data_IF_291998070545
#
_entry.id   IF_291998070545
#
_cell.length_a   1.000
_cell.length_b   1.000
_cell.length_c   1.000
_cell.angle_alpha   90.00
_cell.angle_beta   90.00
_cell.angle_gamma   90.00
#
_symmetry.space_group_name_H-M   'P 1'
#
loop_
_entity.id
_entity.type
_entity.pdbx_description
1 polymer ?
2 non-polymer ?
3 water ?
#
# COMPACT_ATOMS: atom_id res chain seq x y z
N UNK A 2 16.73 -22.67 -10.38
CA UNK A 2 16.96 -22.10 -9.00
C UNK A 2 15.98 -22.76 -7.97
N UNK A 3 16.35 -22.68 -6.70
CA UNK A 3 15.62 -23.36 -5.63
C UNK A 3 14.45 -22.56 -5.01
N UNK A 4 14.21 -21.33 -5.43
CA UNK A 4 13.13 -20.53 -4.86
C UNK A 4 11.70 -21.17 -5.02
N UNK A 5 10.83 -20.92 -4.06
CA UNK A 5 9.44 -21.36 -4.19
C UNK A 5 8.51 -20.15 -4.25
N UNK A 6 7.34 -20.37 -4.79
CA UNK A 6 6.30 -19.32 -4.84
C UNK A 6 5.23 -19.72 -3.83
N UNK A 7 4.75 -18.73 -3.08
CA UNK A 7 3.68 -18.98 -2.16
C UNK A 7 2.55 -17.98 -2.33
N UNK A 8 1.39 -18.49 -2.71
CA UNK A 8 0.21 -17.70 -2.95
C UNK A 8 -0.83 -18.00 -1.86
N UNK A 9 -1.43 -16.93 -1.36
CA UNK A 9 -2.46 -17.02 -0.36
C UNK A 9 -3.77 -16.39 -0.78
N UNK A 10 -4.83 -17.15 -0.71
CA UNK A 10 -6.19 -16.60 -0.71
C UNK A 10 -6.39 -15.79 0.60
N UNK A 11 -7.31 -14.83 0.61
CA UNK A 11 -7.57 -14.06 1.83
C UNK A 11 -8.83 -14.49 2.60
N UNK A 12 -10.00 -14.30 1.99
CA UNK A 12 -11.24 -14.39 2.76
C UNK A 12 -11.52 -15.81 3.14
N UNK A 13 -11.60 -16.07 4.46
CA UNK A 13 -11.84 -17.40 5.03
C UNK A 13 -10.63 -18.30 4.94
N UNK A 14 -9.53 -17.81 4.39
CA UNK A 14 -8.27 -18.56 4.35
C UNK A 14 -7.33 -17.96 5.37
N UNK A 15 -6.94 -16.70 5.19
CA UNK A 15 -6.08 -16.05 6.16
C UNK A 15 -6.89 -15.30 7.21
N UNK A 16 -8.17 -14.97 6.94
CA UNK A 16 -9.01 -14.28 7.90
C UNK A 16 -10.29 -15.11 8.11
N UNK A 17 -10.78 -15.15 9.36
CA UNK A 17 -11.97 -15.94 9.65
C UNK A 17 -13.23 -15.16 9.28
N UNK A 18 -13.19 -14.40 8.20
CA UNK A 18 -14.34 -13.65 7.78
C UNK A 18 -14.16 -13.33 6.28
N UNK A 19 -15.22 -12.78 5.70
CA UNK A 19 -15.19 -12.26 4.34
C UNK A 19 -15.02 -10.76 4.40
N UNK A 20 -13.85 -10.32 4.01
CA UNK A 20 -13.49 -8.93 4.13
C UNK A 20 -14.37 -8.05 3.18
N UNK A 21 -14.88 -8.62 2.11
CA UNK A 21 -15.67 -7.86 1.10
C UNK A 21 -17.00 -7.47 1.79
N UNK A 22 -17.73 -8.47 2.25
CA UNK A 22 -19.00 -8.28 2.97
C UNK A 22 -18.83 -7.46 4.25
N UNK A 23 -17.81 -7.73 5.04
CA UNK A 23 -17.61 -6.98 6.32
C UNK A 23 -17.35 -5.48 6.02
N UNK A 24 -16.62 -5.20 4.95
CA UNK A 24 -16.46 -3.81 4.56
C UNK A 24 -17.77 -3.13 4.16
N UNK A 25 -18.60 -3.79 3.33
CA UNK A 25 -19.92 -3.27 2.98
C UNK A 25 -20.76 -3.06 4.21
N UNK A 26 -20.72 -4.06 5.08
CA UNK A 26 -21.51 -4.00 6.28
C UNK A 26 -20.98 -2.92 7.22
N UNK A 27 -19.67 -2.73 7.24
CA UNK A 27 -19.04 -1.70 8.05
C UNK A 27 -19.50 -0.30 7.58
N UNK A 28 -19.50 -0.09 6.27
CA UNK A 28 -19.98 1.20 5.72
C UNK A 28 -21.47 1.39 6.01
N UNK A 29 -22.26 0.32 5.86
CA UNK A 29 -23.72 0.38 6.17
C UNK A 29 -23.98 0.83 7.65
N UNK A 30 -23.40 0.04 8.56
CA UNK A 30 -23.47 0.23 10.02
C UNK A 30 -23.06 1.58 10.51
N UNK A 31 -22.15 2.19 9.79
CA UNK A 31 -21.39 3.24 10.31
C UNK A 31 -21.67 4.68 9.80
N UNK A 32 -22.81 5.10 9.29
CA UNK A 32 -23.49 4.64 8.17
C UNK A 32 -23.07 5.71 7.10
N UNK A 33 -22.25 5.24 6.19
CA UNK A 33 -21.63 6.03 5.18
C UNK A 33 -22.13 5.51 3.87
N UNK A 34 -23.19 4.71 3.89
CA UNK A 34 -23.75 4.11 2.65
C UNK A 34 -25.25 4.41 2.62
N UNK A 35 -25.65 5.50 3.29
CA UNK A 35 -27.08 5.86 3.45
C UNK A 35 -27.64 5.52 4.82
N UNK A 36 -28.97 5.47 4.91
CA UNK A 36 -29.62 4.95 6.12
C UNK A 36 -29.14 3.52 6.40
N UNK A 37 -28.63 3.30 7.63
CA UNK A 37 -28.06 2.00 7.94
C UNK A 37 -28.91 0.80 7.49
N UNK A 38 -30.20 0.81 7.85
CA UNK A 38 -31.12 -0.31 7.58
C UNK A 38 -31.19 -0.64 6.10
N UNK A 39 -31.45 0.38 5.30
CA UNK A 39 -31.61 0.23 3.86
C UNK A 39 -30.27 -0.21 3.24
N UNK A 40 -29.18 0.32 3.79
CA UNK A 40 -27.82 -0.07 3.36
C UNK A 40 -27.59 -1.57 3.59
N UNK A 41 -27.82 -2.04 4.80
CA UNK A 41 -27.61 -3.46 5.09
C UNK A 41 -28.59 -4.29 4.26
N UNK A 42 -29.82 -3.78 4.12
CA UNK A 42 -30.81 -4.47 3.31
C UNK A 42 -30.33 -4.59 1.86
N UNK A 43 -29.84 -3.49 1.30
CA UNK A 43 -29.31 -3.53 -0.05
C UNK A 43 -28.09 -4.46 -0.19
N UNK A 44 -27.16 -4.41 0.78
CA UNK A 44 -26.05 -5.41 0.83
C UNK A 44 -26.52 -6.88 0.80
N UNK A 45 -27.47 -7.21 1.67
CA UNK A 45 -27.93 -8.59 1.79
C UNK A 45 -28.65 -9.00 0.53
N UNK A 46 -29.49 -8.10 0.03
CA UNK A 46 -30.20 -8.38 -1.19
C UNK A 46 -29.25 -8.62 -2.41
N UNK A 47 -28.14 -7.85 -2.52
CA UNK A 47 -27.09 -8.18 -3.48
C UNK A 47 -26.55 -9.61 -3.28
N UNK A 48 -26.10 -9.92 -2.08
CA UNK A 48 -25.55 -11.25 -1.83
C UNK A 48 -26.63 -12.31 -2.14
N UNK A 49 -27.88 -12.08 -1.74
CA UNK A 49 -28.97 -13.06 -1.98
C UNK A 49 -29.13 -13.29 -3.50
N UNK A 50 -29.32 -12.22 -4.28
CA UNK A 50 -29.44 -12.36 -5.74
C UNK A 50 -28.21 -13.02 -6.41
N UNK A 51 -27.00 -12.69 -5.94
CA UNK A 51 -25.79 -13.33 -6.44
C UNK A 51 -25.82 -14.82 -6.06
N UNK A 52 -26.04 -15.11 -4.78
CA UNK A 52 -26.14 -16.50 -4.30
C UNK A 52 -27.22 -17.36 -4.97
N UNK A 53 -28.33 -16.74 -5.37
CA UNK A 53 -29.43 -17.45 -6.06
C UNK A 53 -29.14 -17.62 -7.57
N UNK A 54 -28.14 -16.90 -8.09
CA UNK A 54 -27.72 -17.02 -9.47
C UNK A 54 -28.29 -15.93 -10.36
N UNK A 55 -28.88 -14.90 -9.76
CA UNK A 55 -29.60 -13.87 -10.52
C UNK A 55 -28.69 -12.70 -10.94
N UNK A 56 -27.50 -12.58 -10.30
CA UNK A 56 -26.45 -11.58 -10.69
C UNK A 56 -25.14 -12.27 -11.12
N UNK A 57 -24.44 -11.65 -12.06
CA UNK A 57 -23.14 -12.14 -12.50
C UNK A 57 -22.08 -11.82 -11.41
N UNK A 58 -20.95 -12.53 -11.47
CA UNK A 58 -19.79 -12.22 -10.61
C UNK A 58 -19.30 -10.78 -10.82
N UNK A 59 -19.22 -10.32 -12.07
CA UNK A 59 -18.96 -8.91 -12.45
C UNK A 59 -19.92 -7.94 -11.78
N UNK A 60 -21.18 -8.27 -11.72
CA UNK A 60 -22.18 -7.35 -11.22
C UNK A 60 -22.06 -7.28 -9.73
N UNK A 61 -21.77 -8.41 -9.09
CA UNK A 61 -21.61 -8.37 -7.64
C UNK A 61 -20.37 -7.48 -7.39
N UNK A 62 -19.29 -7.74 -8.13
CA UNK A 62 -18.03 -6.98 -7.92
C UNK A 62 -18.32 -5.51 -8.13
N UNK A 63 -19.09 -5.20 -9.18
CA UNK A 63 -19.46 -3.80 -9.42
C UNK A 63 -20.21 -3.12 -8.30
N UNK A 64 -21.23 -3.78 -7.75
CA UNK A 64 -21.96 -3.21 -6.58
C UNK A 64 -20.99 -2.81 -5.44
N UNK A 65 -20.06 -3.70 -5.15
CA UNK A 65 -19.01 -3.46 -4.15
C UNK A 65 -18.14 -2.24 -4.49
N UNK A 66 -17.76 -2.07 -5.74
CA UNK A 66 -16.95 -0.92 -6.15
C UNK A 66 -17.77 0.34 -6.14
N UNK A 67 -19.08 0.18 -6.31
CA UNK A 67 -19.98 1.31 -6.29
C UNK A 67 -19.98 1.89 -4.90
N UNK A 68 -19.66 1.09 -3.88
CA UNK A 68 -19.53 1.66 -2.54
C UNK A 68 -18.35 2.68 -2.43
N UNK A 69 -17.30 2.44 -3.19
CA UNK A 69 -16.14 3.34 -3.26
C UNK A 69 -16.39 4.62 -4.07
N UNK A 70 -17.23 4.49 -5.10
CA UNK A 70 -17.57 5.56 -6.02
C UNK A 70 -18.35 6.66 -5.31
N UNK A 71 -18.98 6.35 -4.19
CA UNK A 71 -19.86 7.30 -3.50
C UNK A 71 -19.12 8.32 -2.61
N UNK A 72 -17.77 8.29 -2.58
CA UNK A 72 -16.99 9.04 -1.60
C UNK A 72 -15.61 9.45 -2.08
N UNK A 73 -15.07 10.46 -1.46
CA UNK A 73 -13.75 10.90 -1.80
C UNK A 73 -12.75 9.82 -1.33
N UNK A 74 -11.67 9.63 -2.06
CA UNK A 74 -10.67 8.67 -1.60
C UNK A 74 -9.98 9.08 -0.27
N UNK A 75 -10.01 10.36 0.08
CA UNK A 75 -9.48 10.82 1.34
C UNK A 75 -10.37 10.33 2.51
N UNK A 76 -11.70 10.44 2.36
CA UNK A 76 -12.62 9.90 3.35
C UNK A 76 -12.48 8.39 3.47
N UNK A 77 -12.43 7.74 2.30
CA UNK A 77 -12.37 6.24 2.23
C UNK A 77 -11.16 5.68 2.99
N UNK A 78 -10.01 6.32 2.83
CA UNK A 78 -8.85 5.92 3.58
C UNK A 78 -9.01 6.03 5.09
N UNK A 79 -9.49 7.16 5.58
CA UNK A 79 -9.73 7.38 6.99
C UNK A 79 -10.70 6.27 7.47
N UNK A 80 -11.78 6.04 6.73
CA UNK A 80 -12.73 4.98 7.14
C UNK A 80 -12.18 3.56 7.08
N UNK A 81 -11.34 3.29 6.09
CA UNK A 81 -10.70 1.99 6.04
C UNK A 81 -9.76 1.75 7.23
N UNK A 82 -9.04 2.76 7.69
CA UNK A 82 -8.24 2.59 8.89
C UNK A 82 -9.08 2.20 10.08
N UNK A 83 -10.23 2.79 10.24
CA UNK A 83 -11.10 2.40 11.33
C UNK A 83 -11.55 0.94 11.16
N UNK A 84 -11.87 0.54 9.93
CA UNK A 84 -12.21 -0.81 9.57
C UNK A 84 -11.08 -1.78 9.92
N UNK A 85 -9.86 -1.37 9.63
CA UNK A 85 -8.73 -2.24 9.94
C UNK A 85 -8.65 -2.43 11.43
N UNK A 86 -8.76 -1.31 12.17
CA UNK A 86 -8.62 -1.33 13.64
C UNK A 86 -9.72 -2.13 14.35
N UNK A 87 -10.95 -2.03 13.85
CA UNK A 87 -12.15 -2.51 14.60
C UNK A 87 -12.63 -3.86 14.07
N UNK A 88 -12.37 -4.16 12.80
CA UNK A 88 -12.82 -5.42 12.22
C UNK A 88 -11.67 -6.36 11.83
N UNK A 89 -10.74 -5.89 11.00
CA UNK A 89 -9.78 -6.83 10.46
C UNK A 89 -8.76 -7.23 11.51
N UNK A 90 -8.06 -6.26 12.09
CA UNK A 90 -6.97 -6.58 13.01
C UNK A 90 -7.32 -7.56 14.12
N UNK A 91 -8.44 -7.38 14.78
CA UNK A 91 -8.71 -8.34 15.84
C UNK A 91 -9.08 -9.73 15.32
N UNK A 92 -9.26 -9.93 14.02
CA UNK A 92 -9.51 -11.25 13.51
C UNK A 92 -8.23 -11.93 13.02
N UNK A 93 -7.08 -11.22 13.10
CA UNK A 93 -5.82 -11.79 12.76
C UNK A 93 -5.44 -12.86 13.80
N UNK A 94 -5.12 -14.06 13.37
CA UNK A 94 -4.74 -15.14 14.30
C UNK A 94 -3.27 -15.47 14.08
N UNK A 95 -2.63 -15.93 15.15
CA UNK A 95 -1.27 -16.37 15.09
C UNK A 95 -1.07 -17.51 14.08
N UNK A 96 -2.04 -18.42 13.95
CA UNK A 96 -1.97 -19.46 12.94
C UNK A 96 -1.88 -18.91 11.51
N UNK A 97 -2.76 -18.00 11.13
CA UNK A 97 -2.71 -17.39 9.79
C UNK A 97 -1.41 -16.61 9.60
N UNK A 98 -1.00 -15.82 10.60
CA UNK A 98 0.25 -15.07 10.50
C UNK A 98 1.42 -16.00 10.26
N UNK A 99 1.42 -17.12 10.99
CA UNK A 99 2.54 -18.07 10.96
C UNK A 99 2.63 -18.85 9.65
N UNK A 100 1.51 -19.16 9.00
CA UNK A 100 1.52 -19.82 7.68
C UNK A 100 2.22 -18.90 6.67
N UNK A 101 1.90 -17.62 6.72
CA UNK A 101 2.57 -16.66 5.89
C UNK A 101 4.03 -16.50 6.29
N UNK A 102 4.30 -16.35 7.56
CA UNK A 102 5.62 -16.09 8.03
C UNK A 102 6.59 -17.17 7.71
N UNK A 103 6.14 -18.42 7.80
CA UNK A 103 7.00 -19.55 7.43
C UNK A 103 7.51 -19.44 5.99
N UNK A 104 6.62 -19.05 5.09
CA UNK A 104 7.03 -18.96 3.66
C UNK A 104 7.93 -17.73 3.51
N UNK A 105 7.64 -16.62 4.18
CA UNK A 105 8.53 -15.48 4.08
C UNK A 105 9.94 -15.81 4.52
N UNK A 106 10.01 -16.48 5.65
CA UNK A 106 11.25 -16.83 6.28
C UNK A 106 12.03 -17.83 5.40
N UNK A 107 11.35 -18.66 4.61
CA UNK A 107 12.08 -19.60 3.74
C UNK A 107 12.71 -18.92 2.52
N UNK A 108 12.41 -17.65 2.31
CA UNK A 108 12.81 -16.96 1.12
C UNK A 108 11.76 -17.04 0.01
N UNK A 109 10.57 -17.55 0.26
CA UNK A 109 9.59 -17.76 -0.80
C UNK A 109 9.17 -16.40 -1.36
N UNK A 110 8.84 -16.33 -2.64
CA UNK A 110 8.15 -15.17 -3.20
C UNK A 110 6.67 -15.27 -2.80
N UNK A 111 6.14 -14.33 -2.03
CA UNK A 111 4.78 -14.42 -1.43
C UNK A 111 3.84 -13.33 -1.95
N UNK A 112 2.59 -13.72 -2.25
CA UNK A 112 1.56 -12.85 -2.78
C UNK A 112 0.21 -13.27 -2.20
N UNK A 113 -0.60 -12.26 -1.93
CA UNK A 113 -1.99 -12.41 -1.60
C UNK A 113 -2.81 -12.32 -2.90
N UNK A 114 -3.63 -13.35 -3.15
CA UNK A 114 -4.43 -13.43 -4.36
C UNK A 114 -5.91 -13.51 -4.00
N UNK A 115 -6.64 -12.42 -4.23
CA UNK A 115 -7.96 -12.26 -3.67
C UNK A 115 -8.92 -11.49 -4.59
N UNK A 116 -10.18 -11.93 -4.61
CA UNK A 116 -11.25 -11.26 -5.37
C UNK A 116 -11.64 -9.98 -4.68
N UNK A 117 -11.37 -9.84 -3.39
CA UNK A 117 -11.78 -8.61 -2.71
C UNK A 117 -10.87 -7.47 -3.23
N UNK A 118 -11.47 -6.34 -3.58
CA UNK A 118 -10.75 -5.29 -4.30
C UNK A 118 -9.52 -4.73 -3.59
N UNK A 119 -8.52 -4.36 -4.40
CA UNK A 119 -7.24 -3.89 -3.90
C UNK A 119 -7.28 -2.64 -2.99
N UNK A 120 -8.28 -1.76 -3.09
CA UNK A 120 -8.42 -0.73 -2.11
C UNK A 120 -8.67 -1.32 -0.70
N UNK A 121 -9.56 -2.27 -0.63
CA UNK A 121 -9.90 -2.94 0.62
C UNK A 121 -8.78 -3.84 1.11
N UNK A 122 -8.02 -4.47 0.23
CA UNK A 122 -7.07 -5.50 0.66
C UNK A 122 -5.61 -5.11 0.73
N UNK A 123 -5.22 -4.01 0.09
CA UNK A 123 -3.82 -3.56 0.15
C UNK A 123 -3.26 -3.47 1.58
N UNK A 124 -3.95 -2.82 2.51
CA UNK A 124 -3.39 -2.74 3.89
C UNK A 124 -3.40 -4.09 4.63
N UNK A 125 -4.22 -5.02 4.18
CA UNK A 125 -4.28 -6.37 4.76
C UNK A 125 -3.07 -7.20 4.31
N UNK A 126 -2.69 -7.10 3.03
CA UNK A 126 -1.42 -7.70 2.60
C UNK A 126 -0.27 -7.16 3.39
N UNK A 127 -0.21 -5.85 3.53
CA UNK A 127 0.80 -5.23 4.37
C UNK A 127 0.75 -5.74 5.84
N UNK A 128 -0.43 -5.93 6.39
CA UNK A 128 -0.51 -6.44 7.78
C UNK A 128 0.13 -7.82 7.93
N UNK A 129 0.20 -8.59 6.85
CA UNK A 129 0.83 -9.89 6.89
C UNK A 129 2.29 -9.88 6.51
N UNK A 130 2.84 -8.70 6.14
CA UNK A 130 4.20 -8.61 5.62
C UNK A 130 4.37 -9.07 4.19
N UNK A 131 3.26 -9.17 3.45
CA UNK A 131 3.27 -9.69 2.12
C UNK A 131 3.38 -8.46 1.22
N UNK A 132 4.30 -8.51 0.27
CA UNK A 132 4.68 -7.32 -0.51
C UNK A 132 3.97 -7.30 -1.83
N UNK A 133 3.29 -8.39 -2.20
CA UNK A 133 2.62 -8.48 -3.54
C UNK A 133 1.18 -8.80 -3.36
N UNK A 134 0.33 -8.09 -4.09
CA UNK A 134 -1.13 -8.24 -3.99
C UNK A 134 -1.68 -8.43 -5.39
N UNK A 135 -2.44 -9.48 -5.58
CA UNK A 135 -3.01 -9.76 -6.87
C UNK A 135 -4.52 -9.82 -6.60
N UNK A 136 -5.13 -8.63 -6.66
CA UNK A 136 -6.53 -8.42 -6.30
C UNK A 136 -7.32 -7.79 -7.43
N UNK A 137 -8.64 -7.93 -7.42
CA UNK A 137 -9.50 -7.21 -8.39
C UNK A 137 -9.23 -5.73 -8.15
N UNK A 138 -9.00 -5.00 -9.23
CA UNK A 138 -8.60 -3.61 -9.12
C UNK A 138 -9.74 -2.71 -9.50
N UNK A 139 -10.04 -1.76 -8.62
CA UNK A 139 -11.05 -0.78 -8.95
C UNK A 139 -10.48 0.28 -9.87
N UNK A 140 -11.18 0.60 -10.96
CA UNK A 140 -10.79 1.72 -11.79
C UNK A 140 -10.87 3.02 -10.93
N UNK A 141 -9.82 3.82 -11.07
CA UNK A 141 -9.64 5.12 -10.38
C UNK A 141 -9.32 6.09 -11.45
N UNK A 142 -10.10 7.13 -11.59
CA UNK A 142 -9.89 8.10 -12.65
C UNK A 142 -10.25 9.44 -12.09
N UNK A 143 -9.41 10.42 -12.38
CA UNK A 143 -9.71 11.78 -12.01
C UNK A 143 -9.94 11.89 -10.47
N UNK A 144 -9.17 11.13 -9.69
CA UNK A 144 -9.21 11.23 -8.27
C UNK A 144 -10.39 10.54 -7.63
N UNK A 145 -11.08 9.69 -8.36
CA UNK A 145 -12.15 8.93 -7.69
C UNK A 145 -12.30 7.55 -8.27
N UNK A 146 -12.79 6.63 -7.43
CA UNK A 146 -13.20 5.32 -7.92
C UNK A 146 -14.44 5.46 -8.79
N UNK A 147 -14.42 4.86 -9.96
CA UNK A 147 -15.53 4.99 -10.90
C UNK A 147 -16.67 3.98 -10.68
N UNK A 148 -16.44 2.91 -9.90
CA UNK A 148 -17.41 1.81 -9.86
C UNK A 148 -17.20 0.66 -10.84
N UNK A 149 -16.21 0.80 -11.74
CA UNK A 149 -15.87 -0.21 -12.71
C UNK A 149 -14.59 -0.97 -12.35
N UNK A 150 -14.48 -2.20 -12.85
CA UNK A 150 -13.27 -3.04 -12.69
C UNK A 150 -12.22 -2.67 -13.72
N UNK A 151 -10.97 -2.54 -13.28
CA UNK A 151 -9.86 -2.30 -14.15
C UNK A 151 -9.17 -3.61 -14.42
N UNK A 152 -9.25 -4.07 -15.67
CA UNK A 152 -8.54 -5.28 -16.09
C UNK A 152 -9.25 -6.56 -15.68
N UNK A 153 -8.50 -7.64 -15.47
CA UNK A 153 -9.11 -8.92 -15.23
C UNK A 153 -9.35 -9.07 -13.71
N UNK A 154 -10.57 -9.49 -13.32
CA UNK A 154 -10.83 -9.77 -11.92
C UNK A 154 -10.02 -10.95 -11.41
N UNK A 155 -9.61 -10.84 -10.16
CA UNK A 155 -8.85 -11.90 -9.49
C UNK A 155 -9.84 -12.85 -8.83
N UNK A 156 -10.56 -13.53 -9.70
CA UNK A 156 -11.69 -14.38 -9.29
C UNK A 156 -11.79 -15.57 -10.21
N UNK A 157 -11.88 -16.74 -9.59
CA UNK A 157 -11.91 -17.98 -10.34
C UNK A 157 -10.74 -18.10 -11.32
N UNK A 158 -11.03 -18.31 -12.60
CA UNK A 158 -9.99 -18.49 -13.59
C UNK A 158 -9.16 -17.21 -13.72
N UNK A 159 -9.75 -16.05 -13.40
CA UNK A 159 -9.00 -14.80 -13.41
C UNK A 159 -7.81 -14.78 -12.46
N UNK A 160 -7.89 -15.50 -11.35
CA UNK A 160 -6.75 -15.57 -10.45
C UNK A 160 -5.56 -16.17 -11.20
N UNK A 161 -5.81 -17.14 -12.09
CA UNK A 161 -4.73 -17.77 -12.84
C UNK A 161 -4.10 -16.80 -13.82
N UNK A 162 -4.93 -16.16 -14.63
CA UNK A 162 -4.46 -15.13 -15.55
C UNK A 162 -3.63 -14.04 -14.80
N UNK A 163 -4.19 -13.51 -13.70
CA UNK A 163 -3.55 -12.42 -13.01
C UNK A 163 -2.21 -12.84 -12.42
N UNK A 164 -2.12 -14.05 -11.88
CA UNK A 164 -0.90 -14.53 -11.31
C UNK A 164 0.13 -14.65 -12.45
N UNK A 165 -0.27 -15.21 -13.60
CA UNK A 165 0.74 -15.38 -14.69
C UNK A 165 1.19 -13.99 -15.24
N UNK A 166 0.25 -13.05 -15.34
CA UNK A 166 0.61 -11.70 -15.78
C UNK A 166 1.57 -11.05 -14.80
N UNK A 167 1.32 -11.19 -13.48
CA UNK A 167 2.22 -10.61 -12.49
C UNK A 167 3.66 -11.18 -12.53
N UNK A 168 3.79 -12.48 -12.61
CA UNK A 168 5.10 -13.08 -12.67
C UNK A 168 5.87 -12.56 -13.90
N UNK A 169 5.20 -12.47 -15.04
CA UNK A 169 5.88 -12.04 -16.28
C UNK A 169 6.35 -10.57 -16.14
N UNK A 170 5.50 -9.72 -15.58
CA UNK A 170 5.92 -8.38 -15.16
C UNK A 170 7.23 -8.33 -14.34
N UNK A 171 7.51 -9.36 -13.57
CA UNK A 171 8.77 -9.41 -12.81
C UNK A 171 9.83 -10.19 -13.59
N UNK A 172 9.47 -10.71 -14.76
CA UNK A 172 10.44 -11.45 -15.57
C UNK A 172 10.53 -12.88 -15.13
N UNK A 173 9.46 -13.42 -14.60
CA UNK A 173 9.44 -14.77 -14.03
C UNK A 173 8.24 -15.55 -14.56
N UNK A 174 8.19 -16.84 -14.26
CA UNK A 174 7.06 -17.72 -14.60
C UNK A 174 6.97 -18.87 -13.58
N UNK A 175 5.83 -19.55 -13.59
CA UNK A 175 5.45 -20.50 -12.56
C UNK A 175 6.40 -21.68 -12.50
N UNK A 176 6.89 -22.06 -13.67
CA UNK A 176 7.89 -23.14 -13.77
C UNK A 176 9.31 -22.71 -13.45
N UNK A 177 9.56 -21.43 -13.22
CA UNK A 177 10.85 -21.01 -12.65
C UNK A 177 11.02 -21.52 -11.17
N UNK A 178 9.93 -21.82 -10.46
CA UNK A 178 10.03 -22.17 -9.01
C UNK A 178 10.19 -23.65 -8.78
N UNK A 179 10.92 -24.02 -7.75
CA UNK A 179 11.03 -25.43 -7.37
C UNK A 179 9.68 -26.01 -6.94
N UNK A 180 8.84 -25.21 -6.27
CA UNK A 180 7.44 -25.56 -5.99
C UNK A 180 6.65 -24.27 -5.99
N UNK A 181 5.35 -24.37 -6.17
CA UNK A 181 4.41 -23.24 -5.97
C UNK A 181 3.29 -23.74 -5.11
N UNK A 182 3.03 -23.01 -4.01
CA UNK A 182 1.95 -23.31 -3.07
C UNK A 182 0.78 -22.31 -3.33
N UNK A 183 -0.45 -22.76 -3.14
CA UNK A 183 -1.62 -21.88 -3.08
C UNK A 183 -2.53 -22.44 -2.00
N UNK A 184 -2.86 -21.61 -1.03
CA UNK A 184 -3.79 -21.91 0.01
C UNK A 184 -5.17 -21.29 -0.29
N UNK A 185 -6.26 -22.08 -0.27
CA UNK A 185 -7.58 -21.52 -0.41
C UNK A 185 -8.64 -22.41 0.21
N UNK A 186 -9.81 -21.85 0.40
CA UNK A 186 -10.92 -22.50 1.13
C UNK A 186 -12.05 -22.95 0.24
N UNK A 187 -12.06 -22.48 -1.02
CA UNK A 187 -13.25 -22.45 -1.85
C UNK A 187 -13.13 -23.18 -3.17
N UNK A 188 -14.24 -23.78 -3.61
CA UNK A 188 -14.26 -24.47 -4.89
C UNK A 188 -14.10 -23.46 -6.01
N UNK A 189 -14.39 -22.18 -5.75
CA UNK A 189 -14.11 -21.11 -6.70
C UNK A 189 -12.66 -21.07 -7.13
N UNK A 190 -11.76 -21.47 -6.25
CA UNK A 190 -10.32 -21.43 -6.53
C UNK A 190 -9.65 -22.73 -7.01
N UNK A 191 -10.45 -23.71 -7.41
CA UNK A 191 -9.89 -24.92 -8.03
C UNK A 191 -8.99 -24.53 -9.23
N UNK A 192 -9.35 -23.50 -10.01
CA UNK A 192 -8.45 -23.17 -11.11
C UNK A 192 -7.02 -22.88 -10.72
N UNK A 193 -6.81 -22.00 -9.73
CA UNK A 193 -5.43 -21.74 -9.29
C UNK A 193 -4.85 -22.93 -8.47
N UNK A 194 -5.70 -23.62 -7.73
CA UNK A 194 -5.23 -24.74 -6.96
C UNK A 194 -4.66 -25.80 -7.92
N UNK A 195 -5.29 -25.95 -9.08
CA UNK A 195 -4.84 -26.92 -10.11
C UNK A 195 -3.58 -26.51 -10.83
N UNK A 196 -3.26 -25.23 -10.81
CA UNK A 196 -2.15 -24.67 -11.58
C UNK A 196 -0.80 -24.80 -10.87
N UNK A 197 -0.79 -24.85 -9.53
CA UNK A 197 0.46 -24.79 -8.79
C UNK A 197 0.92 -26.21 -8.51
N UNK A 198 2.10 -26.40 -7.96
CA UNK A 198 2.47 -27.78 -7.62
C UNK A 198 2.00 -28.21 -6.24
N UNK A 199 1.75 -27.29 -5.29
CA UNK A 199 1.32 -27.70 -3.96
C UNK A 199 0.05 -26.97 -3.50
N UNK A 200 -1.10 -27.44 -3.96
CA UNK A 200 -2.36 -26.89 -3.50
C UNK A 200 -2.67 -27.30 -2.05
N UNK A 201 -3.16 -26.34 -1.25
CA UNK A 201 -3.49 -26.59 0.18
C UNK A 201 -4.90 -26.06 0.39
N UNK A 202 -5.78 -26.93 0.82
CA UNK A 202 -7.13 -26.58 1.12
C UNK A 202 -7.11 -26.11 2.58
N UNK A 203 -7.34 -24.82 2.77
CA UNK A 203 -7.26 -24.16 4.07
C UNK A 203 -8.68 -23.82 4.51
N UNK A 204 -9.07 -24.31 5.68
CA UNK A 204 -10.43 -24.14 6.16
C UNK A 204 -11.45 -24.51 5.06
N UNK A 205 -11.26 -25.64 4.36
CA UNK A 205 -12.10 -25.86 3.22
C UNK A 205 -13.60 -25.96 3.48
N UNK A 206 -14.38 -25.55 2.49
CA UNK A 206 -15.79 -25.77 2.43
C UNK A 206 -15.96 -27.27 2.27
N UNK A 207 -17.15 -27.79 2.56
CA UNK A 207 -17.36 -29.23 2.31
C UNK A 207 -17.03 -29.64 0.88
N UNK A 208 -17.39 -28.81 -0.09
CA UNK A 208 -17.07 -29.13 -1.47
C UNK A 208 -15.59 -29.28 -1.70
N UNK A 209 -14.81 -28.32 -1.22
CA UNK A 209 -13.38 -28.37 -1.47
C UNK A 209 -12.71 -29.46 -0.62
N UNK A 210 -13.22 -29.69 0.59
CA UNK A 210 -12.64 -30.74 1.45
C UNK A 210 -12.74 -32.09 0.74
N UNK A 211 -13.87 -32.33 0.07
CA UNK A 211 -14.08 -33.58 -0.68
C UNK A 211 -13.07 -33.72 -1.82
N UNK A 212 -12.90 -32.64 -2.58
CA UNK A 212 -11.93 -32.60 -3.66
C UNK A 212 -10.50 -32.78 -3.15
N UNK A 213 -10.15 -32.13 -2.03
CA UNK A 213 -8.83 -32.28 -1.40
C UNK A 213 -8.57 -33.73 -1.03
N UNK A 214 -9.51 -34.36 -0.34
CA UNK A 214 -9.31 -35.72 0.08
C UNK A 214 -9.20 -36.59 -1.16
N UNK A 215 -10.07 -36.39 -2.12
CA UNK A 215 -10.02 -37.24 -3.30
C UNK A 215 -8.61 -37.18 -3.83
N UNK A 216 -8.05 -35.99 -4.01
CA UNK A 216 -6.79 -35.85 -4.71
C UNK A 216 -5.58 -35.90 -3.82
N UNK A 217 -5.74 -36.21 -2.54
CA UNK A 217 -4.57 -36.20 -1.64
C UNK A 217 -3.95 -34.83 -1.30
N UNK A 218 -4.67 -33.72 -1.54
CA UNK A 218 -4.17 -32.36 -1.28
C UNK A 218 -4.14 -32.12 0.21
N UNK A 219 -3.07 -31.49 0.70
CA UNK A 219 -2.96 -31.10 2.10
C UNK A 219 -4.21 -30.27 2.50
N UNK A 220 -4.70 -30.45 3.74
CA UNK A 220 -5.86 -29.72 4.30
C UNK A 220 -5.39 -29.12 5.59
N UNK A 221 -5.70 -27.87 5.86
CA UNK A 221 -5.34 -27.29 7.11
C UNK A 221 -6.53 -26.51 7.61
N UNK A 222 -6.90 -26.75 8.85
CA UNK A 222 -8.01 -26.02 9.45
C UNK A 222 -7.37 -25.05 10.40
N UNK A 223 -7.01 -23.90 9.86
CA UNK A 223 -6.31 -22.85 10.65
C UNK A 223 -7.16 -22.29 11.79
N UNK A 224 -8.45 -22.17 11.60
CA UNK A 224 -9.30 -21.64 12.66
C UNK A 224 -10.71 -22.15 12.55
N UNK B 4 -2.88 16.97 -20.36
CA UNK B 4 -2.24 15.83 -19.60
C UNK B 4 -0.99 16.37 -18.91
N UNK B 5 -1.07 16.41 -17.58
CA UNK B 5 -0.05 16.95 -16.73
C UNK B 5 0.41 15.87 -15.74
N UNK B 6 1.65 16.03 -15.34
CA UNK B 6 2.26 15.26 -14.31
C UNK B 6 2.30 16.16 -13.08
N UNK B 7 1.95 15.59 -11.92
CA UNK B 7 2.00 16.29 -10.63
C UNK B 7 2.76 15.45 -9.59
N UNK B 8 3.91 15.98 -9.18
CA UNK B 8 4.77 15.31 -8.24
C UNK B 8 4.80 16.09 -6.93
N UNK B 9 4.62 15.38 -5.84
CA UNK B 9 4.59 16.00 -4.56
C UNK B 9 5.63 15.42 -3.61
N UNK B 10 6.50 16.29 -3.10
CA UNK B 10 7.30 15.95 -1.89
C UNK B 10 6.38 15.82 -0.65
N UNK B 11 6.84 15.16 0.40
CA UNK B 11 5.98 14.97 1.58
C UNK B 11 6.30 15.88 2.76
N UNK B 12 7.45 15.63 3.36
CA UNK B 12 7.85 16.25 4.63
C UNK B 12 8.11 17.75 4.44
N UNK B 13 7.37 18.50 5.23
CA UNK B 13 7.30 19.93 5.20
C UNK B 13 6.64 20.47 3.96
N UNK B 14 6.18 19.62 3.06
CA UNK B 14 5.49 20.09 1.86
C UNK B 14 3.97 19.83 2.02
N UNK B 15 3.54 18.58 1.97
CA UNK B 15 2.12 18.26 2.19
C UNK B 15 1.78 18.06 3.70
N UNK B 16 2.79 17.80 4.55
CA UNK B 16 2.57 17.67 6.00
C UNK B 16 3.42 18.73 6.74
N UNK B 17 2.84 19.35 7.78
CA UNK B 17 3.63 20.37 8.48
C UNK B 17 4.57 19.74 9.50
N UNK B 18 5.22 18.66 9.15
CA UNK B 18 6.07 17.94 10.07
C UNK B 18 6.98 17.07 9.22
N UNK B 19 7.97 16.48 9.85
CA UNK B 19 8.86 15.52 9.19
C UNK B 19 8.40 14.11 9.62
N UNK B 20 7.84 13.36 8.69
CA UNK B 20 7.31 12.04 8.94
C UNK B 20 8.39 11.03 9.37
N UNK B 21 9.61 11.22 8.91
CA UNK B 21 10.70 10.32 9.20
C UNK B 21 11.02 10.49 10.69
N UNK B 22 11.26 11.74 11.08
CA UNK B 22 11.53 12.03 12.47
C UNK B 22 10.38 11.62 13.37
N UNK B 23 9.16 11.91 12.99
CA UNK B 23 8.02 11.69 13.89
C UNK B 23 7.79 10.20 14.13
N UNK B 24 8.08 9.40 13.11
CA UNK B 24 7.99 7.96 13.20
C UNK B 24 9.02 7.43 14.21
N UNK B 25 10.24 7.94 14.15
CA UNK B 25 11.29 7.53 15.09
C UNK B 25 10.90 7.96 16.51
N UNK B 26 10.34 9.15 16.64
CA UNK B 26 9.97 9.64 17.95
C UNK B 26 8.80 8.75 18.51
N UNK B 27 7.94 8.32 17.60
CA UNK B 27 6.76 7.53 17.98
C UNK B 27 7.21 6.19 18.50
N UNK B 28 8.15 5.55 17.80
CA UNK B 28 8.72 4.32 18.28
C UNK B 28 9.50 4.50 19.59
N UNK B 29 10.16 5.64 19.79
CA UNK B 29 10.87 5.93 21.03
C UNK B 29 9.90 6.00 22.23
N UNK B 30 8.88 6.83 22.11
CA UNK B 30 7.95 7.00 23.19
C UNK B 30 7.00 5.83 23.46
N UNK B 31 6.76 5.00 22.47
CA UNK B 31 5.93 3.83 22.67
C UNK B 31 6.81 2.59 22.96
N UNK B 32 8.06 2.80 23.30
CA UNK B 32 8.89 1.71 23.82
C UNK B 32 9.48 0.73 22.82
N UNK B 33 9.56 1.11 21.54
CA UNK B 33 9.94 0.14 20.51
C UNK B 33 11.34 0.42 19.92
N UNK B 34 12.07 1.35 20.52
CA UNK B 34 13.44 1.66 20.05
C UNK B 34 14.43 1.65 21.20
N UNK B 35 14.19 0.81 22.21
CA UNK B 35 15.04 0.77 23.41
C UNK B 35 14.49 1.63 24.55
N UNK B 36 15.34 2.02 25.50
CA UNK B 36 14.91 2.96 26.52
C UNK B 36 14.40 4.27 25.88
N UNK B 37 13.13 4.64 26.15
CA UNK B 37 12.54 5.83 25.53
C UNK B 37 13.41 7.08 25.59
N UNK B 38 14.02 7.35 26.73
CA UNK B 38 14.85 8.54 26.88
C UNK B 38 16.12 8.40 26.01
N UNK B 39 16.77 7.25 26.11
CA UNK B 39 17.95 7.02 25.27
C UNK B 39 17.57 7.04 23.78
N UNK B 40 16.38 6.54 23.43
CA UNK B 40 15.94 6.55 22.01
C UNK B 40 15.71 7.96 21.54
N UNK B 41 15.08 8.81 22.36
CA UNK B 41 14.86 10.20 21.87
C UNK B 41 16.19 10.86 21.67
N UNK B 42 17.13 10.53 22.55
CA UNK B 42 18.43 11.16 22.52
C UNK B 42 19.18 10.71 21.27
N UNK B 43 19.18 9.39 20.98
CA UNK B 43 19.70 8.90 19.70
C UNK B 43 19.04 9.62 18.53
N UNK B 44 17.71 9.67 18.47
CA UNK B 44 17.01 10.43 17.41
C UNK B 44 17.49 11.86 17.32
N UNK B 45 17.78 12.49 18.46
CA UNK B 45 18.10 13.92 18.41
C UNK B 45 19.55 14.12 18.03
N UNK B 46 20.42 13.26 18.57
CA UNK B 46 21.81 13.20 18.13
C UNK B 46 21.97 12.95 16.60
N UNK B 47 21.21 12.00 16.05
CA UNK B 47 21.18 11.79 14.59
C UNK B 47 20.87 13.09 13.86
N UNK B 48 19.75 13.73 14.21
CA UNK B 48 19.34 14.94 13.52
C UNK B 48 20.40 16.04 13.65
N UNK B 49 20.88 16.25 14.85
CA UNK B 49 21.89 17.30 15.11
C UNK B 49 23.17 17.03 14.30
N UNK B 50 23.68 15.78 14.33
CA UNK B 50 24.86 15.41 13.55
C UNK B 50 24.69 15.54 12.03
N UNK B 51 23.54 15.12 11.52
CA UNK B 51 23.23 15.32 10.11
C UNK B 51 23.10 16.79 9.78
N UNK B 52 22.52 17.54 10.70
CA UNK B 52 22.43 18.97 10.53
C UNK B 52 23.80 19.68 10.47
N UNK B 53 24.73 19.19 11.27
CA UNK B 53 26.09 19.71 11.28
C UNK B 53 26.98 19.03 10.25
N UNK B 54 26.40 18.26 9.34
CA UNK B 54 27.20 17.61 8.29
C UNK B 54 28.14 16.52 8.83
N UNK B 55 27.90 16.08 10.05
CA UNK B 55 28.73 15.08 10.70
C UNK B 55 28.28 13.66 10.37
N UNK B 56 27.13 13.51 9.70
CA UNK B 56 26.69 12.24 9.14
C UNK B 56 26.23 12.48 7.71
N UNK B 57 26.54 11.55 6.82
CA UNK B 57 26.02 11.62 5.47
C UNK B 57 24.52 11.33 5.48
N UNK B 58 23.87 11.74 4.39
CA UNK B 58 22.49 11.40 4.14
C UNK B 58 22.32 9.88 4.21
N UNK B 59 23.20 9.13 3.58
CA UNK B 59 23.16 7.66 3.61
C UNK B 59 23.23 7.08 5.01
N UNK B 60 24.01 7.73 5.87
CA UNK B 60 24.12 7.30 7.23
C UNK B 60 22.84 7.59 7.98
N UNK B 61 22.23 8.74 7.74
CA UNK B 61 20.98 9.06 8.41
C UNK B 61 19.95 7.98 8.03
N UNK B 62 19.94 7.64 6.75
CA UNK B 62 19.01 6.65 6.24
C UNK B 62 19.30 5.26 6.90
N UNK B 63 20.56 4.99 7.19
CA UNK B 63 21.00 3.78 7.92
C UNK B 63 20.32 3.63 9.27
N UNK B 64 20.33 4.69 10.06
CA UNK B 64 19.66 4.74 11.34
C UNK B 64 18.12 4.48 11.24
N UNK B 65 17.47 5.21 10.34
CA UNK B 65 16.03 5.18 10.23
C UNK B 65 15.55 3.79 9.77
N UNK B 66 16.25 3.23 8.79
CA UNK B 66 15.99 1.89 8.32
C UNK B 66 16.35 0.83 9.36
N UNK B 67 17.35 1.16 10.16
CA UNK B 67 17.64 0.35 11.34
C UNK B 67 16.50 0.18 12.30
N UNK B 68 15.65 1.19 12.39
CA UNK B 68 14.50 1.10 13.30
C UNK B 68 13.54 -0.02 12.86
N UNK B 69 13.46 -0.29 11.54
CA UNK B 69 12.59 -1.35 10.98
C UNK B 69 13.25 -2.74 11.14
N UNK B 70 14.57 -2.77 10.98
CA UNK B 70 15.32 -4.02 10.96
C UNK B 70 15.14 -4.84 12.23
N UNK B 71 14.88 -4.15 13.34
CA UNK B 71 14.83 -4.76 14.63
C UNK B 71 13.48 -5.44 14.93
N UNK B 72 12.49 -5.30 14.05
CA UNK B 72 11.19 -5.79 14.43
C UNK B 72 10.50 -6.57 13.31
N UNK B 73 9.57 -7.43 13.64
CA UNK B 73 8.81 -8.11 12.59
C UNK B 73 7.97 -7.08 11.77
N UNK B 74 7.78 -7.32 10.45
CA UNK B 74 6.88 -6.49 9.64
C UNK B 74 5.40 -6.54 10.09
N UNK B 75 4.97 -7.61 10.78
CA UNK B 75 3.61 -7.68 11.30
C UNK B 75 3.41 -6.67 12.45
N UNK B 76 4.34 -6.67 13.39
CA UNK B 76 4.41 -5.66 14.46
C UNK B 76 4.53 -4.23 13.93
N UNK B 77 5.43 -4.04 12.98
CA UNK B 77 5.66 -2.72 12.39
C UNK B 77 4.38 -2.16 11.75
N UNK B 78 3.64 -3.01 11.08
CA UNK B 78 2.43 -2.59 10.45
C UNK B 78 1.35 -2.24 11.48
N UNK B 79 1.30 -3.01 12.56
CA UNK B 79 0.33 -2.74 13.60
C UNK B 79 0.72 -1.37 14.20
N UNK B 80 2.00 -1.12 14.47
CA UNK B 80 2.37 0.17 15.15
C UNK B 80 2.16 1.37 14.29
N UNK B 81 2.40 1.17 13.00
CA UNK B 81 2.24 2.25 12.03
C UNK B 81 0.77 2.63 11.91
N UNK B 82 -0.14 1.69 12.05
CA UNK B 82 -1.57 2.07 12.05
C UNK B 82 -1.95 3.06 13.20
N UNK B 83 -1.30 2.92 14.35
CA UNK B 83 -1.60 3.84 15.43
C UNK B 83 -0.86 5.15 15.19
N UNK B 84 0.35 5.07 14.60
CA UNK B 84 1.08 6.29 14.15
C UNK B 84 0.24 7.15 13.20
N UNK B 85 -0.39 6.51 12.23
CA UNK B 85 -1.33 7.22 11.33
C UNK B 85 -2.42 7.91 12.10
N UNK B 86 -3.08 7.14 12.96
CA UNK B 86 -4.20 7.64 13.75
C UNK B 86 -3.72 8.75 14.69
N UNK B 87 -2.57 8.56 15.34
CA UNK B 87 -2.25 9.45 16.43
C UNK B 87 -1.41 10.63 16.05
N UNK B 88 -0.63 10.51 14.99
CA UNK B 88 0.32 11.58 14.61
C UNK B 88 0.11 12.11 13.21
N UNK B 89 0.01 11.26 12.22
CA UNK B 89 -0.13 11.76 10.85
C UNK B 89 -1.47 12.39 10.58
N UNK B 90 -2.54 11.67 10.90
CA UNK B 90 -3.86 12.13 10.45
C UNK B 90 -4.28 13.46 11.05
N UNK B 91 -3.95 13.70 12.31
CA UNK B 91 -4.19 15.02 12.87
C UNK B 91 -3.42 16.14 12.17
N UNK B 92 -2.35 15.83 11.47
CA UNK B 92 -1.56 16.89 10.85
C UNK B 92 -1.95 17.11 9.39
N UNK B 93 -2.88 16.32 8.89
CA UNK B 93 -3.40 16.49 7.55
C UNK B 93 -4.31 17.72 7.50
N UNK B 94 -4.05 18.66 6.61
CA UNK B 94 -4.85 19.88 6.57
C UNK B 94 -5.69 19.99 5.29
N UNK B 95 -6.71 20.85 5.34
CA UNK B 95 -7.59 21.00 4.18
C UNK B 95 -6.81 21.58 2.99
N UNK B 96 -5.89 22.51 3.25
CA UNK B 96 -5.12 23.15 2.19
C UNK B 96 -4.20 22.15 1.49
N UNK B 97 -3.58 21.24 2.25
CA UNK B 97 -2.69 20.27 1.64
C UNK B 97 -3.47 19.25 0.81
N UNK B 98 -4.58 18.72 1.36
CA UNK B 98 -5.45 17.82 0.64
C UNK B 98 -5.99 18.51 -0.64
N UNK B 99 -6.42 19.77 -0.53
CA UNK B 99 -6.90 20.50 -1.69
C UNK B 99 -5.85 20.67 -2.80
N UNK B 100 -4.55 20.85 -2.46
CA UNK B 100 -3.57 20.99 -3.49
C UNK B 100 -3.55 19.70 -4.32
N UNK B 101 -3.55 18.55 -3.67
CA UNK B 101 -3.47 17.25 -4.34
C UNK B 101 -4.78 17.00 -5.10
N UNK B 102 -5.90 17.25 -4.44
CA UNK B 102 -7.20 17.08 -5.09
C UNK B 102 -7.36 17.89 -6.35
N UNK B 103 -6.85 19.13 -6.38
CA UNK B 103 -7.01 19.92 -7.60
C UNK B 103 -6.31 19.28 -8.78
N UNK B 104 -5.12 18.70 -8.53
CA UNK B 104 -4.39 17.93 -9.52
C UNK B 104 -5.09 16.62 -9.89
N UNK B 105 -5.56 15.86 -8.90
CA UNK B 105 -6.28 14.63 -9.22
C UNK B 105 -7.47 14.87 -10.16
N UNK B 106 -8.26 15.89 -9.85
CA UNK B 106 -9.54 16.13 -10.55
C UNK B 106 -9.32 16.65 -11.96
N UNK B 107 -8.15 17.23 -12.19
CA UNK B 107 -7.74 17.74 -13.50
C UNK B 107 -7.30 16.58 -14.38
N UNK B 108 -7.13 15.40 -13.78
CA UNK B 108 -6.75 14.21 -14.55
C UNK B 108 -5.28 14.01 -14.58
N UNK B 109 -4.54 14.79 -13.77
CA UNK B 109 -3.11 14.65 -13.74
C UNK B 109 -2.64 13.28 -13.22
N UNK B 110 -1.47 12.83 -13.69
CA UNK B 110 -0.81 11.68 -13.14
C UNK B 110 -0.04 12.20 -11.93
N UNK B 111 -0.42 11.73 -10.74
CA UNK B 111 0.05 12.21 -9.45
C UNK B 111 0.86 11.13 -8.70
N UNK B 112 1.97 11.57 -8.11
CA UNK B 112 2.88 10.71 -7.34
C UNK B 112 3.45 11.46 -6.17
N UNK B 113 3.66 10.71 -5.09
CA UNK B 113 4.41 11.18 -3.96
C UNK B 113 5.87 10.77 -4.10
N UNK B 114 6.76 11.75 -4.04
CA UNK B 114 8.18 11.53 -4.22
C UNK B 114 8.94 11.99 -3.00
N UNK B 115 9.42 11.01 -2.24
CA UNK B 115 9.88 11.29 -0.86
C UNK B 115 11.03 10.44 -0.44
N UNK B 116 12.00 11.04 0.25
CA UNK B 116 13.16 10.31 0.78
C UNK B 116 12.77 9.46 2.02
N UNK B 117 11.66 9.76 2.69
CA UNK B 117 11.23 8.96 3.84
C UNK B 117 10.72 7.58 3.35
N UNK B 118 11.15 6.51 3.98
CA UNK B 118 11.07 5.20 3.36
C UNK B 118 9.64 4.76 3.09
N UNK B 119 9.47 3.91 2.10
CA UNK B 119 8.16 3.58 1.61
C UNK B 119 7.33 2.77 2.66
N UNK B 120 8.00 2.05 3.58
CA UNK B 120 7.22 1.48 4.66
C UNK B 120 6.44 2.54 5.42
N UNK B 121 7.10 3.64 5.75
CA UNK B 121 6.50 4.69 6.56
C UNK B 121 5.53 5.51 5.70
N UNK B 122 5.80 5.63 4.37
CA UNK B 122 5.04 6.58 3.57
C UNK B 122 3.96 5.99 2.67
N UNK B 123 3.98 4.68 2.41
CA UNK B 123 2.89 4.12 1.57
C UNK B 123 1.43 4.51 2.05
N UNK B 124 1.10 4.33 3.36
CA UNK B 124 -0.27 4.65 3.78
C UNK B 124 -0.48 6.14 3.73
N UNK B 125 0.59 6.93 3.70
CA UNK B 125 0.39 8.36 3.64
C UNK B 125 0.00 8.82 2.22
N UNK B 126 0.67 8.29 1.20
CA UNK B 126 0.21 8.45 -0.22
C UNK B 126 -1.31 8.11 -0.36
N UNK B 127 -1.69 6.96 0.18
CA UNK B 127 -3.10 6.53 0.20
C UNK B 127 -4.05 7.55 0.85
N UNK B 128 -3.63 8.14 1.95
CA UNK B 128 -4.49 9.05 2.70
C UNK B 128 -4.80 10.28 1.85
N UNK B 129 -3.90 10.65 0.90
CA UNK B 129 -4.13 11.76 -0.03
C UNK B 129 -4.81 11.31 -1.30
N UNK B 130 -5.04 10.00 -1.48
CA UNK B 130 -5.62 9.48 -2.69
C UNK B 130 -4.69 9.41 -3.90
N UNK B 131 -3.40 9.39 -3.64
CA UNK B 131 -2.34 9.38 -4.61
C UNK B 131 -1.91 7.93 -4.75
N UNK B 132 -1.89 7.43 -5.98
CA UNK B 132 -1.80 6.01 -6.24
C UNK B 132 -0.37 5.64 -6.49
N UNK B 133 0.53 6.62 -6.62
CA UNK B 133 1.93 6.31 -7.01
C UNK B 133 2.89 6.87 -5.98
N UNK B 134 3.72 5.96 -5.43
CA UNK B 134 4.71 6.32 -4.46
C UNK B 134 6.10 5.99 -5.01
N UNK B 135 6.96 7.02 -5.00
CA UNK B 135 8.36 6.92 -5.36
C UNK B 135 9.20 7.37 -4.13
N UNK B 136 9.48 6.39 -3.26
CA UNK B 136 10.08 6.66 -1.98
C UNK B 136 11.29 5.75 -1.89
N UNK B 137 12.21 6.08 -1.02
CA UNK B 137 13.31 5.14 -0.73
C UNK B 137 12.77 3.85 -0.20
N UNK B 138 13.22 2.73 -0.76
CA UNK B 138 12.64 1.43 -0.45
C UNK B 138 13.57 0.62 0.46
N UNK B 139 13.05 0.22 1.63
CA UNK B 139 13.89 -0.59 2.52
C UNK B 139 14.08 -1.96 1.89
N UNK B 140 15.31 -2.44 1.90
CA UNK B 140 15.53 -3.82 1.52
C UNK B 140 14.80 -4.72 2.51
N UNK B 141 14.13 -5.69 1.94
CA UNK B 141 13.26 -6.65 2.61
C UNK B 141 13.65 -8.01 2.10
N UNK B 142 14.11 -8.86 2.99
CA UNK B 142 14.68 -10.17 2.63
C UNK B 142 14.27 -11.21 3.64
N UNK B 143 13.76 -12.34 3.15
CA UNK B 143 13.24 -13.39 4.01
C UNK B 143 12.28 -12.89 5.11
N UNK B 144 11.41 -11.97 4.76
CA UNK B 144 10.37 -11.53 5.70
C UNK B 144 10.86 -10.54 6.74
N UNK B 145 12.06 -10.01 6.55
CA UNK B 145 12.56 -8.97 7.48
C UNK B 145 13.15 -7.79 6.75
N UNK B 146 13.06 -6.61 7.33
CA UNK B 146 13.87 -5.46 6.83
C UNK B 146 15.32 -5.65 7.24
N UNK B 147 16.25 -5.46 6.30
CA UNK B 147 17.67 -5.67 6.56
C UNK B 147 18.33 -4.43 7.17
N UNK B 148 17.78 -3.26 6.95
CA UNK B 148 18.39 -2.04 7.45
C UNK B 148 19.10 -1.32 6.33
N UNK B 149 19.09 -1.90 5.15
CA UNK B 149 19.69 -1.34 3.99
C UNK B 149 18.65 -0.75 3.03
N UNK B 150 19.14 0.04 2.09
CA UNK B 150 18.33 0.60 1.02
C UNK B 150 18.28 -0.40 -0.13
N UNK B 151 17.11 -0.59 -0.74
CA UNK B 151 17.01 -1.29 -2.03
C UNK B 151 16.92 -0.30 -3.21
N UNK B 152 17.95 -0.32 -4.05
CA UNK B 152 18.01 0.42 -5.27
C UNK B 152 18.41 1.81 -5.00
N UNK B 153 17.91 2.74 -5.84
CA UNK B 153 18.31 4.15 -5.76
C UNK B 153 17.46 4.85 -4.71
N UNK B 154 18.08 5.49 -3.72
CA UNK B 154 17.22 6.24 -2.82
C UNK B 154 16.45 7.35 -3.56
N UNK B 155 15.26 7.70 -3.08
CA UNK B 155 14.50 8.82 -3.61
C UNK B 155 14.91 10.12 -2.92
N UNK B 156 16.13 10.57 -3.26
CA UNK B 156 16.80 11.68 -2.53
C UNK B 156 17.73 12.39 -3.51
N UNK B 157 17.67 13.70 -3.53
CA UNK B 157 18.40 14.52 -4.56
C UNK B 157 18.24 13.97 -5.95
N UNK B 158 19.33 13.66 -6.67
CA UNK B 158 19.23 13.20 -8.07
C UNK B 158 18.58 11.86 -8.19
N UNK B 159 18.61 11.11 -7.07
CA UNK B 159 17.91 9.91 -6.99
C UNK B 159 16.42 10.09 -7.25
N UNK B 160 15.84 11.22 -6.85
CA UNK B 160 14.41 11.47 -7.20
C UNK B 160 14.23 11.55 -8.72
N UNK B 161 15.21 12.14 -9.41
CA UNK B 161 15.11 12.23 -10.84
C UNK B 161 15.20 10.86 -11.50
N UNK B 162 16.17 10.08 -11.07
CA UNK B 162 16.34 8.71 -11.57
C UNK B 162 15.09 7.88 -11.23
N UNK B 163 14.65 7.94 -9.98
CA UNK B 163 13.43 7.18 -9.63
C UNK B 163 12.19 7.59 -10.40
N UNK B 164 12.03 8.91 -10.62
CA UNK B 164 10.87 9.35 -11.36
C UNK B 164 10.96 8.85 -12.81
N UNK B 165 12.13 8.96 -13.40
CA UNK B 165 12.29 8.42 -14.76
C UNK B 165 12.04 6.93 -14.89
N UNK B 166 12.51 6.15 -13.94
CA UNK B 166 12.26 4.70 -14.01
C UNK B 166 10.77 4.36 -13.85
N UNK B 167 10.11 5.08 -12.94
CA UNK B 167 8.70 4.85 -12.68
C UNK B 167 7.97 5.20 -13.97
N UNK B 168 8.31 6.34 -14.54
CA UNK B 168 7.66 6.71 -15.79
C UNK B 168 7.89 5.65 -16.90
N UNK B 169 9.12 5.18 -17.00
CA UNK B 169 9.52 4.27 -18.08
C UNK B 169 8.77 2.92 -17.96
N UNK B 170 8.48 2.47 -16.74
CA UNK B 170 7.71 1.27 -16.50
C UNK B 170 6.28 1.38 -17.00
N UNK B 171 5.72 2.57 -17.09
CA UNK B 171 4.40 2.77 -17.71
C UNK B 171 4.55 3.20 -19.16
N UNK B 172 5.76 3.11 -19.73
CA UNK B 172 5.95 3.55 -21.13
C UNK B 172 6.00 5.06 -21.31
N UNK B 173 6.44 5.80 -20.29
CA UNK B 173 6.37 7.25 -20.38
C UNK B 173 7.69 7.90 -20.05
N UNK B 174 7.73 9.21 -20.29
CA UNK B 174 8.85 10.13 -20.00
C UNK B 174 8.34 11.51 -19.65
N UNK B 175 9.18 12.30 -18.98
CA UNK B 175 8.75 13.61 -18.58
C UNK B 175 8.24 14.45 -19.74
N UNK B 176 8.76 14.21 -20.94
CA UNK B 176 8.39 15.00 -22.13
C UNK B 176 7.04 14.63 -22.67
N UNK B 177 6.48 13.54 -22.20
CA UNK B 177 5.13 13.20 -22.62
C UNK B 177 4.01 14.12 -22.11
N UNK B 178 4.30 14.99 -21.14
CA UNK B 178 3.25 15.79 -20.49
C UNK B 178 3.28 17.23 -20.97
N UNK B 179 2.10 17.85 -21.12
CA UNK B 179 1.95 19.27 -21.44
C UNK B 179 2.70 20.13 -20.40
N UNK B 180 2.67 19.72 -19.14
CA UNK B 180 3.36 20.40 -18.02
C UNK B 180 3.63 19.38 -16.91
N UNK B 181 4.66 19.65 -16.10
CA UNK B 181 5.03 18.78 -15.03
C UNK B 181 5.33 19.64 -13.81
N UNK B 182 4.61 19.33 -12.73
CA UNK B 182 4.68 20.05 -11.45
C UNK B 182 5.52 19.26 -10.50
N UNK B 183 6.34 19.95 -9.74
CA UNK B 183 6.97 19.35 -8.55
C UNK B 183 6.92 20.36 -7.39
N UNK B 184 6.29 19.96 -6.27
CA UNK B 184 6.16 20.82 -5.10
C UNK B 184 7.17 20.35 -4.10
N UNK B 185 8.06 21.22 -3.66
CA UNK B 185 9.02 20.85 -2.59
C UNK B 185 9.47 22.05 -1.78
N UNK B 186 9.95 21.78 -0.60
CA UNK B 186 10.42 22.82 0.36
C UNK B 186 11.93 22.94 0.47
N UNK B 187 12.67 22.02 -0.10
CA UNK B 187 14.10 21.86 0.20
C UNK B 187 15.06 22.07 -0.96
N UNK B 188 16.20 22.67 -0.62
CA UNK B 188 17.34 22.78 -1.55
C UNK B 188 17.80 21.40 -2.08
N UNK B 189 17.64 20.31 -1.30
CA UNK B 189 17.99 18.97 -1.80
C UNK B 189 17.20 18.55 -3.05
N UNK B 190 16.04 19.18 -3.27
CA UNK B 190 15.23 18.81 -4.42
C UNK B 190 15.40 19.65 -5.63
N UNK B 191 16.47 20.41 -5.70
CA UNK B 191 16.73 21.23 -6.87
C UNK B 191 16.79 20.38 -8.14
N UNK B 192 17.43 19.19 -8.08
CA UNK B 192 17.49 18.42 -9.34
C UNK B 192 16.14 18.14 -9.98
N UNK B 193 15.20 17.63 -9.21
CA UNK B 193 13.88 17.36 -9.76
C UNK B 193 13.10 18.66 -10.08
N UNK B 194 13.25 19.68 -9.22
CA UNK B 194 12.67 21.00 -9.56
C UNK B 194 13.20 21.53 -10.91
N UNK B 195 14.47 21.26 -11.22
CA UNK B 195 15.01 21.66 -12.55
C UNK B 195 14.51 20.82 -13.74
N UNK B 196 14.33 19.53 -13.48
CA UNK B 196 13.84 18.58 -14.47
C UNK B 196 12.43 18.87 -14.96
N UNK B 197 11.56 19.42 -14.12
CA UNK B 197 10.12 19.57 -14.45
C UNK B 197 9.92 20.95 -14.98
N UNK B 198 8.73 21.28 -15.47
CA UNK B 198 8.49 22.60 -16.09
C UNK B 198 7.78 23.55 -15.15
N UNK B 199 7.20 23.04 -14.06
CA UNK B 199 6.55 23.91 -13.05
C UNK B 199 7.04 23.53 -11.70
N UNK B 200 8.25 24.01 -11.34
CA UNK B 200 8.72 23.83 -10.02
C UNK B 200 7.97 24.76 -9.10
N UNK B 201 7.48 24.22 -7.98
CA UNK B 201 6.82 25.00 -6.92
C UNK B 201 7.52 24.82 -5.57
N UNK B 202 8.08 25.92 -5.08
CA UNK B 202 8.77 25.94 -3.84
C UNK B 202 7.60 26.15 -2.82
N UNK B 203 7.26 25.04 -2.13
CA UNK B 203 6.16 25.01 -1.17
C UNK B 203 6.72 25.04 0.25
N UNK B 204 6.29 26.02 1.03
CA UNK B 204 6.86 26.27 2.37
C UNK B 204 8.38 26.21 2.35
N UNK B 205 9.00 26.92 1.42
CA UNK B 205 10.44 26.74 1.25
C UNK B 205 11.29 27.19 2.42
N UNK B 206 12.45 26.55 2.58
CA UNK B 206 13.51 26.97 3.47
C UNK B 206 14.05 28.27 2.90
N UNK B 207 14.83 29.03 3.69
CA UNK B 207 15.36 30.30 3.15
C UNK B 207 16.25 30.04 1.91
N UNK B 208 17.02 28.96 1.93
CA UNK B 208 17.82 28.60 0.77
C UNK B 208 17.01 28.38 -0.50
N UNK B 209 15.90 27.64 -0.41
CA UNK B 209 15.10 27.40 -1.58
C UNK B 209 14.36 28.64 -1.99
N UNK B 210 13.85 29.41 -1.02
CA UNK B 210 13.14 30.65 -1.33
C UNK B 210 14.06 31.55 -2.19
N UNK B 211 15.32 31.60 -1.82
CA UNK B 211 16.25 32.41 -2.55
C UNK B 211 16.44 31.91 -4.01
N UNK B 212 16.63 30.60 -4.14
CA UNK B 212 16.81 29.99 -5.48
C UNK B 212 15.55 30.22 -6.31
N UNK B 213 14.39 30.03 -5.69
CA UNK B 213 13.08 30.26 -6.37
C UNK B 213 12.99 31.69 -6.90
N UNK B 214 13.28 32.63 -6.03
CA UNK B 214 13.30 34.03 -6.38
C UNK B 214 14.26 34.39 -7.52
N UNK B 215 15.50 33.95 -7.42
CA UNK B 215 16.47 34.18 -8.48
C UNK B 215 16.01 33.57 -9.81
N UNK B 216 15.25 32.48 -9.77
CA UNK B 216 14.88 31.81 -10.99
C UNK B 216 13.46 32.05 -11.43
N UNK B 217 12.61 32.70 -10.64
CA UNK B 217 11.23 32.89 -11.12
C UNK B 217 10.33 31.68 -10.90
N UNK B 218 10.67 30.81 -9.98
CA UNK B 218 9.81 29.65 -9.68
C UNK B 218 8.71 30.15 -8.72
N UNK B 219 7.46 29.76 -8.96
CA UNK B 219 6.36 30.05 -8.03
C UNK B 219 6.64 29.56 -6.57
N UNK B 220 6.12 30.29 -5.61
CA UNK B 220 6.31 30.00 -4.19
C UNK B 220 4.93 29.91 -3.60
N UNK B 221 4.70 28.91 -2.76
CA UNK B 221 3.43 28.84 -2.00
C UNK B 221 3.79 28.57 -0.56
N UNK B 222 2.92 29.04 0.34
CA UNK B 222 3.06 28.70 1.75
C UNK B 222 1.71 28.16 2.22
N UNK B 223 1.69 26.92 2.68
CA UNK B 223 0.47 26.26 3.08
C UNK B 223 0.19 26.35 4.57
N UNK B 224 1.18 26.66 5.41
CA UNK B 224 1.09 26.41 6.85
C UNK B 224 1.27 27.58 7.86
X LIG C 1 -11.15 -14.20 -1.81
X LIG C 1 -9.96 -13.86 -0.93
X LIG C 1 -10.82 -14.26 -3.28
X LIG C 1 -11.70 -15.42 -1.23
X LIG C 1 -12.19 -13.17 -1.70
X LIG D 1 11.07 14.45 1.81
X LIG D 1 11.92 13.99 0.63
X LIG D 1 11.13 15.91 2.05
X LIG D 1 9.64 13.99 1.77
X LIG D 1 11.69 13.70 2.96
#
# INVERSE_FOLDING_TARGET
MTTRRLALFDLDHTLLPLDSDYQWADFLARTGRAGDPAEARRRNDDLMERYNRGELTAEQAAEFMLGLLAAHSPVELAAWHEEFMRDVIRPSLTVQAVDVVRGHLAAGDLCALVTATNSFVTAPIARAFGVQHLIATDPEYRDGRYTGRIEGTPSFREGKVVRVNQWLAGMGLALGDFAESYFYSDSVNDVPLLEAVTRPIAANPSPGLREIAQARGWQVIDLFDHLEDAKS
MTTRRLALFDLDHTLLPLDSDYQWADFLARTGRAGDPAEARRRNDDLMERYNRGELTAEQAAEFMLGLLAAHSPVELAAWHEEFMRDVIRPSLTVQAVDVVRGHLAAGDLCALVTATNSFVTAPIARAFGVQHLIATDPEYRDGRYTGRIEGTPSFREGKVVRVNQWLAGMGLALGDFAESYFYSDSVNDVPLLEAVTRPIAANPSPGLREIAQARGWQVIDLFDHLEDAKS
SO4 S O1 O2 O3 O4
SO4 S O1 O2 O3 O4
#
